data_IF_542314604175
#
_entry.id   IF_542314604175
#
_cell.length_a   1.000
_cell.length_b   1.000
_cell.length_c   1.000
_cell.angle_alpha   90.00
_cell.angle_beta   90.00
_cell.angle_gamma   90.00
#
_symmetry.space_group_name_H-M   'P 1'
#
loop_
_entity.id
_entity.type
_entity.pdbx_description
1 polymer ?
#
# COMPACT_ATOMS: atom_id res chain seq x y z
N UNK A 1 -41.88 -5.56 -20.23
CA UNK A 1 -42.19 -6.08 -18.45
C UNK A 1 -40.57 -6.51 -17.78
N UNK A 2 -40.33 -5.29 -17.32
CA UNK A 2 -39.01 -5.15 -16.88
C UNK A 2 -39.21 -4.97 -15.49
N UNK A 3 -38.15 -5.93 -14.50
CA UNK A 3 -38.16 -6.65 -13.08
C UNK A 3 -37.13 -5.51 -12.53
N UNK A 4 -37.97 -4.41 -11.75
CA UNK A 4 -36.93 -3.20 -11.08
C UNK A 4 -37.08 -4.18 -9.72
N UNK A 5 -36.00 -5.24 -9.58
CA UNK A 5 -35.36 -5.77 -8.44
C UNK A 5 -34.75 -4.97 -7.76
N UNK A 6 -34.44 -4.33 -6.35
CA UNK A 6 -33.47 -3.99 -5.76
C UNK A 6 -32.94 -5.31 -5.53
N UNK A 7 -31.70 -5.84 -5.81
CA UNK A 7 -30.95 -7.04 -4.95
C UNK A 7 -29.86 -6.43 -4.33
N UNK A 8 -30.80 -6.63 -2.71
CA UNK A 8 -30.12 -6.23 -1.34
C UNK A 8 -29.86 -6.84 -0.45
N UNK A 9 -28.94 -7.47 -0.18
CA UNK A 9 -28.76 -8.54 1.22
C UNK A 9 -29.16 -7.32 2.34
N UNK A 10 -29.97 -7.68 2.70
CA UNK A 10 -30.53 -6.88 4.37
C UNK A 10 -30.16 -6.85 5.59
N UNK A 11 -29.95 -6.44 6.88
CA UNK A 11 -29.97 -6.37 7.68
C UNK A 11 -30.90 -5.46 8.39
N UNK A 12 -32.16 -5.58 8.60
CA UNK A 12 -32.97 -4.85 9.01
C UNK A 12 -33.01 -5.72 10.50
N UNK A 13 -32.90 -4.78 11.84
CA UNK A 13 -33.20 -4.94 13.07
C UNK A 13 -34.50 -6.06 13.48
N UNK A 14 -35.20 -6.20 12.26
CA UNK A 14 -36.58 -7.15 12.76
C UNK A 14 -35.84 -8.57 12.23
N UNK A 15 -35.48 -9.12 13.40
CA UNK A 15 -35.57 -10.68 13.66
C UNK A 15 -35.27 -11.62 12.75
N UNK A 16 -35.64 -11.33 11.23
CA UNK A 16 -35.38 -12.16 10.11
C UNK A 16 -34.55 -11.96 9.37
N UNK A 17 -33.46 -12.80 9.13
CA UNK A 17 -32.69 -13.41 8.30
C UNK A 17 -32.88 -13.58 6.64
N UNK A 18 -32.96 -12.65 6.19
CA UNK A 18 -33.84 -12.24 4.43
C UNK A 18 -32.55 -12.53 3.54
N UNK A 19 -31.79 -13.36 3.11
CA UNK A 19 -30.87 -13.68 2.26
C UNK A 19 -30.90 -12.42 0.84
N UNK A 20 -31.68 -12.50 0.69
CA UNK A 20 -32.35 -11.12 -0.23
C UNK A 20 -33.89 -10.52 -0.03
N UNK A 21 -33.90 -9.07 -0.42
CA UNK A 21 -35.43 -8.71 -0.24
C UNK A 21 -35.43 -8.05 -1.66
N UNK A 22 -36.63 -8.32 -1.98
CA UNK A 22 -37.21 -7.62 -3.35
C UNK A 22 -38.39 -7.38 -2.61
N UNK A 23 -38.36 -5.67 -3.48
CA UNK A 23 -39.69 -4.52 -3.03
C UNK A 23 -40.03 -3.77 -4.33
N UNK A 24 -41.26 -4.60 -4.71
CA UNK A 24 -42.20 -3.93 -5.88
C UNK A 24 -42.56 -2.63 -5.62
N UNK A 25 -42.78 -1.77 -6.78
CA UNK A 25 -43.55 -0.71 -6.75
C UNK A 25 -43.32 0.60 -6.09
N UNK A 26 -41.96 0.94 -5.92
CA UNK A 26 -41.61 1.73 -5.03
C UNK A 26 -41.58 3.50 -5.65
N UNK A 27 -41.83 4.00 -4.91
CA UNK A 27 -41.44 5.84 -5.49
C UNK A 27 -39.92 5.77 -5.49
N UNK A 28 -39.65 6.85 -6.15
CA UNK A 28 -38.34 6.88 -6.36
C UNK A 28 -37.86 7.79 -5.23
N UNK A 29 -38.41 8.17 -4.02
CA UNK A 29 -38.08 8.68 -2.99
C UNK A 29 -38.17 7.86 -1.69
N UNK A 30 -38.38 7.01 -2.35
CA UNK A 30 -38.19 5.83 -0.86
C UNK A 30 -37.10 4.93 -1.68
N UNK A 31 -37.14 5.09 -2.53
CA UNK A 31 -35.63 4.11 -2.80
C UNK A 31 -34.17 4.90 -2.26
N UNK A 32 -34.56 6.26 -2.62
CA UNK A 32 -33.51 6.88 -1.69
C UNK A 32 -32.87 6.92 -0.68
N UNK A 33 -34.08 7.36 -0.17
CA UNK A 33 -34.33 6.63 2.03
C UNK A 33 -34.07 5.15 2.50
N UNK A 34 -34.24 3.90 1.31
CA UNK A 34 -33.88 2.53 1.63
C UNK A 34 -32.37 2.84 1.44
N UNK A 35 -31.53 4.02 0.69
CA UNK A 35 -30.16 3.71 0.83
C UNK A 35 -29.52 4.39 1.50
N UNK A 36 -30.26 5.33 2.09
CA UNK A 36 -29.76 6.53 3.12
C UNK A 36 -29.93 5.36 4.59
N UNK A 37 -30.90 4.89 4.59
CA UNK A 37 -30.87 3.97 5.88
C UNK A 37 -29.86 2.93 5.92
N UNK A 38 -29.49 2.18 4.54
CA UNK A 38 -28.82 0.95 4.73
C UNK A 38 -27.29 1.45 5.22
N UNK A 39 -26.55 3.25 4.51
CA UNK A 39 -25.53 3.46 5.17
C UNK A 39 -25.76 4.16 6.50
N UNK A 40 -26.60 4.52 6.69
CA UNK A 40 -26.93 5.03 8.64
C UNK A 40 -26.67 3.68 9.49
N UNK A 41 -26.99 2.51 8.88
CA UNK A 41 -27.07 0.94 9.52
C UNK A 41 -25.42 0.39 10.22
N UNK A 42 -25.74 0.26 11.49
CA UNK A 42 -24.46 0.12 12.39
C UNK A 42 -23.14 -0.11 11.64
N UNK A 43 -23.14 -1.25 10.90
CA UNK A 43 -22.34 -1.77 10.06
C UNK A 43 -21.66 -0.87 8.63
N UNK A 44 -22.35 0.21 8.76
CA UNK A 44 -21.98 1.11 7.59
C UNK A 44 -21.36 0.10 6.56
N UNK A 45 -21.68 -0.40 5.86
CA UNK A 45 -21.43 -1.09 4.50
C UNK A 45 -21.61 0.14 3.20
N UNK A 46 -20.41 -0.10 2.45
CA UNK A 46 -19.96 0.45 1.11
C UNK A 46 -21.26 0.23 0.48
N UNK A 47 -21.69 1.08 -0.57
CA UNK A 47 -23.59 0.53 -1.22
C UNK A 47 -22.89 1.32 -2.61
N UNK A 48 -23.49 0.46 -3.26
CA UNK A 48 -23.46 0.85 -5.22
C UNK A 48 -25.02 0.32 -5.53
N UNK A 49 -25.03 1.51 -5.91
CA UNK A 49 -26.74 1.45 -6.56
C UNK A 49 -26.33 1.46 -8.71
N UNK A 50 -27.48 0.24 -8.60
CA UNK A 50 -27.50 0.30 -10.39
C UNK A 50 -28.92 0.73 -11.03
N UNK A 51 -28.86 1.14 -12.02
CA UNK A 51 -29.63 1.89 -13.17
C UNK A 51 -29.83 2.21 -14.25
N UNK A 52 -30.62 2.08 -15.17
CA UNK A 52 -30.82 2.80 -16.44
C UNK A 52 -31.71 3.47 -16.65
N UNK A 53 -32.75 4.01 -16.55
CA UNK A 53 -33.84 5.27 -16.22
C UNK A 53 -33.41 6.31 -15.10
N UNK A 54 -34.33 7.40 -15.51
CA UNK A 54 -34.36 8.75 -15.25
C UNK A 54 -34.78 8.47 -13.53
N UNK A 55 -35.39 7.71 -13.22
CA UNK A 55 -35.87 7.05 -12.07
C UNK A 55 -35.21 6.79 -10.89
N UNK A 56 -33.79 6.14 -11.25
CA UNK A 56 -32.54 5.54 -10.38
C UNK A 56 -31.69 6.64 -9.76
N UNK A 57 -31.82 7.97 -11.22
CA UNK A 57 -30.50 9.14 -10.68
C UNK A 57 -30.37 9.30 -9.72
N UNK A 58 -31.39 9.70 -8.91
CA UNK A 58 -31.87 9.74 -6.78
C UNK A 58 -30.74 8.85 -6.20
N UNK A 59 -31.40 7.63 -6.56
CA UNK A 59 -30.95 6.24 -5.90
C UNK A 59 -29.34 6.13 -6.34
N UNK A 60 -28.97 6.04 -7.61
CA UNK A 60 -27.25 6.09 -7.62
C UNK A 60 -26.62 7.61 -7.50
N UNK A 61 -26.88 8.34 -7.06
CA UNK A 61 -26.16 9.28 -6.44
C UNK A 61 -26.05 9.28 -4.85
N UNK A 62 -27.30 8.76 -4.37
CA UNK A 62 -26.87 9.04 -2.72
C UNK A 62 -26.44 7.69 -2.45
N UNK A 63 -25.77 6.56 -3.65
CA UNK A 63 -25.12 5.40 -3.35
C UNK A 63 -23.42 5.52 -3.02
N UNK A 64 -22.54 5.24 -2.58
CA UNK A 64 -21.17 5.35 -2.46
C UNK A 64 -20.40 5.55 -3.73
N UNK A 65 -21.26 4.19 -4.75
CA UNK A 65 -20.93 4.14 -5.76
C UNK A 65 -21.89 4.40 -6.62
N UNK A 66 -22.01 4.60 -7.70
CA UNK A 66 -23.09 4.96 -9.04
C UNK A 66 -22.77 4.13 -9.97
N UNK A 67 -23.83 3.55 -10.48
CA UNK A 67 -23.52 2.50 -11.97
C UNK A 67 -24.32 2.39 -12.44
N UNK A 68 -24.30 3.25 -13.99
CA UNK A 68 -25.28 3.47 -14.93
C UNK A 68 -25.22 2.70 -15.98
N UNK A 69 -26.26 2.33 -16.47
CA UNK A 69 -26.75 1.27 -17.93
C UNK A 69 -27.45 1.85 -18.95
N UNK A 70 -26.60 1.63 -20.10
CA UNK A 70 -27.52 2.35 -20.96
C UNK A 70 -28.62 1.77 -21.41
N UNK A 71 -30.03 2.23 -20.74
CA UNK A 71 -30.79 2.06 -21.16
C UNK A 71 -31.30 2.55 -22.52
N UNK A 72 -32.87 1.65 -23.44
CA UNK A 72 -33.18 2.36 -24.78
C UNK A 72 -33.76 3.17 -24.89
N UNK A 73 -34.39 3.86 -23.08
CA UNK A 73 -35.21 5.08 -23.37
C UNK A 73 -34.65 6.11 -22.65
N UNK A 74 -33.59 6.44 -22.46
CA UNK A 74 -32.54 7.13 -22.50
C UNK A 74 -30.90 7.22 -21.72
N UNK A 75 -30.04 8.09 -21.36
CA UNK A 75 -28.70 8.25 -21.43
C UNK A 75 -28.95 8.81 -19.77
N UNK A 76 -29.71 9.06 -18.97
CA UNK A 76 -29.95 10.08 -17.85
C UNK A 76 -29.48 9.65 -16.82
N UNK A 77 -29.38 8.24 -16.46
CA UNK A 77 -28.74 6.96 -15.34
C UNK A 77 -27.36 7.44 -15.39
N UNK A 78 -26.78 6.82 -16.60
CA UNK A 78 -25.38 7.00 -17.69
C UNK A 78 -24.44 8.25 -16.73
N UNK A 79 -25.48 9.29 -17.57
CA UNK A 79 -24.84 10.69 -17.26
C UNK A 79 -24.61 11.30 -15.41
N UNK A 80 -25.33 10.47 -14.87
CA UNK A 80 -25.48 11.16 -13.37
C UNK A 80 -24.55 9.88 -12.45
N UNK A 81 -23.94 8.55 -12.87
CA UNK A 81 -23.66 7.76 -12.21
C UNK A 81 -22.03 8.04 -12.35
N UNK A 82 -21.14 7.18 -11.77
CA UNK A 82 -19.43 6.95 -11.26
C UNK A 82 -18.95 6.49 -12.66
N UNK A 83 -19.82 5.41 -12.87
CA UNK A 83 -19.27 4.61 -13.80
C UNK A 83 -20.72 3.95 -14.59
N UNK A 84 -20.48 4.16 -16.32
CA UNK A 84 -21.33 3.86 -17.36
C UNK A 84 -21.25 2.35 -17.40
N UNK A 85 -22.01 1.77 -18.01
CA UNK A 85 -21.99 0.22 -19.26
C UNK A 85 -22.85 0.11 -19.81
N UNK A 86 -22.75 -0.63 -20.72
CA UNK A 86 -23.52 -0.93 -22.17
C UNK A 86 -24.71 -2.29 -21.24
N UNK A 87 -24.24 -2.84 -20.59
CA UNK A 87 -25.44 -3.98 -20.26
C UNK A 87 -24.59 -4.55 -18.82
N UNK A 88 -25.44 -5.03 -18.15
CA UNK A 88 -25.31 -5.44 -16.51
C UNK A 88 -24.48 -6.33 -16.55
N UNK A 89 -24.29 -7.60 -17.52
CA UNK A 89 -23.04 -8.14 -17.36
C UNK A 89 -21.43 -8.01 -17.02
N UNK A 90 -21.43 -6.69 -17.07
CA UNK A 90 -19.88 -6.04 -17.04
C UNK A 90 -20.12 -5.47 -15.60
N UNK A 91 -20.80 -5.41 -14.90
CA UNK A 91 -20.60 -5.05 -13.58
C UNK A 91 -19.94 -6.01 -12.74
N UNK A 92 -19.79 -7.34 -12.89
CA UNK A 92 -19.32 -8.64 -12.42
C UNK A 92 -17.96 -8.09 -12.90
N UNK A 93 -17.77 -8.00 -13.77
CA UNK A 93 -15.97 -8.10 -14.13
C UNK A 93 -15.45 -6.25 -13.79
N UNK A 94 -16.35 -4.90 -13.75
CA UNK A 94 -15.58 -4.34 -12.36
C UNK A 94 -15.15 -4.00 -11.53
N UNK A 95 -16.81 -5.42 -10.71
CA UNK A 95 -16.37 -5.24 -9.26
C UNK A 95 -15.40 -6.02 -9.19
N UNK A 96 -15.38 -7.38 -9.13
CA UNK A 96 -14.67 -8.90 -8.62
C UNK A 96 -13.14 -8.53 -9.77
N UNK A 97 -12.87 -7.58 -10.44
CA UNK A 97 -11.40 -7.68 -11.40
C UNK A 97 -11.12 -6.10 -11.00
N UNK A 98 -11.71 -5.34 -11.25
CA UNK A 98 -11.21 -3.60 -11.20
C UNK A 98 -11.51 -3.13 -10.07
N UNK A 99 -12.10 -3.35 -9.42
CA UNK A 99 -12.94 -3.23 -7.84
C UNK A 99 -10.98 -3.92 -6.92
N UNK A 100 -10.69 -5.32 -7.21
CA UNK A 100 -9.80 -5.55 -6.74
C UNK A 100 -8.56 -5.19 -6.63
N UNK A 101 -8.02 -5.07 -7.77
CA UNK A 101 -6.88 -4.81 -8.17
C UNK A 101 -7.12 -3.02 -7.60
N UNK A 102 -8.11 -2.30 -7.48
CA UNK A 102 -7.74 -0.90 -7.22
C UNK A 102 -7.96 -0.71 -5.69
N UNK A 103 -8.67 -1.44 -5.53
CA UNK A 103 -8.05 -1.14 -3.64
C UNK A 103 -6.96 -2.11 -3.06
N UNK A 104 -6.44 -2.98 -3.75
CA UNK A 104 -5.29 -3.51 -3.33
C UNK A 104 -4.00 -2.13 -3.53
N UNK A 105 -4.00 -1.65 -4.73
CA UNK A 105 -3.31 -0.78 -5.40
C UNK A 105 -3.08 0.25 -4.27
N UNK A 106 -3.85 1.36 -4.71
CA UNK A 106 -4.83 2.56 -3.25
C UNK A 106 -4.29 1.73 -1.83
N UNK A 107 -4.16 1.04 -0.97
CA UNK A 107 -4.23 0.56 -0.28
C UNK A 107 -2.65 0.44 0.35
N UNK A 108 -1.87 -0.43 -0.70
CA UNK A 108 -1.01 -0.25 -0.67
C UNK A 108 0.33 0.64 -0.84
N UNK A 109 -0.07 1.88 -1.87
CA UNK A 109 0.18 3.23 -2.31
C UNK A 109 0.12 4.04 -1.00
N UNK A 110 -0.54 4.22 0.03
CA UNK A 110 -0.96 4.71 0.98
C UNK A 110 -0.03 4.36 2.04
N UNK A 111 -0.06 2.88 2.80
CA UNK A 111 0.61 2.39 3.63
C UNK A 111 2.31 2.50 2.87
N UNK A 112 3.26 2.69 1.83
CA UNK A 112 4.29 2.57 1.42
C UNK A 112 4.19 3.65 1.58
N UNK A 113 3.43 4.99 1.21
CA UNK A 113 3.63 6.17 1.17
C UNK A 113 4.08 6.45 2.76
N UNK A 114 3.32 6.40 3.94
CA UNK A 114 3.77 6.77 5.42
C UNK A 114 5.10 5.84 5.52
N UNK A 115 5.10 4.88 4.95
CA UNK A 115 6.63 3.74 5.63
C UNK A 115 7.48 4.68 4.88
N UNK A 116 7.30 5.01 3.42
CA UNK A 116 8.57 5.93 3.10
C UNK A 116 9.01 7.26 3.16
N UNK A 117 8.44 7.84 4.06
CA UNK A 117 8.53 9.20 4.59
C UNK A 117 9.36 9.05 6.34
N UNK A 118 8.73 8.13 7.19
CA UNK A 118 8.93 7.44 8.16
C UNK A 118 10.74 6.99 8.17
N UNK A 119 10.51 6.16 7.39
CA UNK A 119 12.28 5.60 7.02
C UNK A 119 12.78 6.96 6.39
N UNK A 120 13.02 7.75 5.88
CA UNK A 120 13.11 8.91 5.32
C UNK A 120 13.96 10.16 6.76
N UNK A 121 13.01 10.71 7.43
CA UNK A 121 12.98 11.66 8.42
C UNK A 121 13.03 10.85 9.58
N UNK A 122 13.13 9.71 9.98
CA UNK A 122 13.83 9.46 11.75
C UNK A 122 15.25 9.33 11.42
N UNK A 123 15.51 9.02 10.71
CA UNK A 123 17.84 9.54 11.07
C UNK A 123 17.79 10.44 11.31
N UNK A 124 16.69 11.93 10.76
CA UNK A 124 17.07 13.16 11.82
C UNK A 124 16.69 13.51 12.82
N UNK A 125 15.80 12.26 13.39
CA UNK A 125 15.14 12.84 14.63
C UNK A 125 16.44 12.17 15.27
N UNK A 126 16.64 10.79 15.36
CA UNK A 126 17.63 9.98 15.59
C UNK A 126 18.98 11.05 15.89
N UNK A 127 19.17 11.48 14.75
CA UNK A 127 20.46 12.59 14.59
C UNK A 127 20.50 13.70 15.95
N UNK A 128 19.08 14.60 15.63
CA UNK A 128 18.82 15.41 16.90
C UNK A 128 19.23 15.17 18.14
N UNK A 129 19.10 13.49 18.70
CA UNK A 129 19.13 13.45 20.17
C UNK A 129 20.57 13.13 19.97
N UNK A 130 21.45 12.38 19.15
CA UNK A 130 23.31 12.71 19.38
C UNK A 130 23.87 14.03 19.26
N UNK A 131 23.08 15.04 18.42
CA UNK A 131 23.96 16.28 18.99
C UNK A 131 23.06 17.31 19.66
N UNK A 132 22.77 16.69 20.80
CA UNK A 132 22.17 17.34 21.64
C UNK A 132 20.57 19.22 21.59
N UNK A 133 19.90 18.15 20.54
CA UNK A 133 19.09 18.96 20.01
C UNK A 133 19.31 20.38 19.30
N UNK A 134 20.77 20.50 18.66
CA UNK A 134 21.23 21.70 18.02
C UNK A 134 20.30 22.16 16.50
N UNK A 135 19.48 20.67 15.80
CA UNK A 135 18.92 21.42 14.87
C UNK A 135 19.68 20.97 13.68
N UNK A 136 20.98 20.66 13.68
CA UNK A 136 21.80 20.67 12.56
C UNK A 136 21.32 19.01 11.55
N UNK A 137 21.34 19.78 10.24
CA UNK A 137 20.43 18.42 9.43
C UNK A 137 21.71 17.61 8.83
N UNK A 138 21.04 16.16 8.83
CA UNK A 138 21.73 15.26 8.33
C UNK A 138 21.95 15.13 6.78
N UNK A 139 21.08 15.33 6.13
CA UNK A 139 20.83 15.39 4.81
C UNK A 139 21.01 17.00 4.49
N UNK A 140 21.95 16.94 3.02
CA UNK A 140 21.56 18.03 1.89
C UNK A 140 20.67 18.69 1.77
N UNK A 141 20.20 20.06 1.93
CA UNK A 141 19.25 20.84 1.40
C UNK A 141 18.53 20.24 -0.12
N UNK A 142 19.36 19.64 -1.07
CA UNK A 142 19.18 18.69 -2.50
C UNK A 142 18.60 17.60 -2.24
N UNK A 143 18.96 16.71 -1.43
CA UNK A 143 18.43 15.49 -1.07
C UNK A 143 17.65 15.64 -0.46
N UNK A 144 17.10 16.81 0.32
CA UNK A 144 15.97 16.40 1.07
C UNK A 144 14.88 17.01 0.21
N UNK A 145 14.81 17.92 -0.91
CA UNK A 145 13.63 18.27 -1.87
C UNK A 145 13.38 16.76 -2.82
N UNK A 146 14.76 16.32 -3.12
CA UNK A 146 14.75 15.60 -4.32
C UNK A 146 14.18 14.19 -4.27
N UNK A 147 14.01 13.57 -2.55
CA UNK A 147 13.88 12.40 -2.13
C UNK A 147 12.71 11.83 -2.96
N UNK A 148 11.37 12.82 -2.86
CA UNK A 148 9.77 12.35 -2.85
C UNK A 148 9.47 12.45 -4.20
N UNK A 149 10.58 13.45 -4.83
CA UNK A 149 9.87 13.91 -6.48
C UNK A 149 10.82 13.27 -7.39
N UNK A 150 11.83 12.91 -7.24
CA UNK A 150 12.39 11.73 -8.20
C UNK A 150 12.93 10.49 -7.99
N UNK A 151 13.37 10.39 -6.61
CA UNK A 151 13.60 8.95 -6.31
C UNK A 151 13.00 8.39 -6.05
N UNK A 152 11.62 8.41 -5.25
CA UNK A 152 10.73 7.65 -4.67
C UNK A 152 9.11 7.24 -4.84
N UNK A 153 9.12 8.60 -6.03
CA UNK A 153 7.65 8.62 -7.11
C UNK A 153 7.27 7.44 -8.01
N UNK A 154 8.26 7.61 -8.54
CA UNK A 154 8.13 6.97 -10.28
C UNK A 154 7.85 5.31 -9.62
N UNK A 155 8.73 5.10 -8.89
CA UNK A 155 8.37 3.27 -8.74
C UNK A 155 6.81 2.53 -7.76
N UNK A 156 6.55 3.83 -6.96
CA UNK A 156 5.27 3.64 -6.01
C UNK A 156 4.41 4.19 -6.99
N UNK A 157 4.04 5.12 -8.34
CA UNK A 157 3.52 4.96 -8.97
C UNK A 157 3.07 3.76 -10.31
N UNK A 158 4.17 3.11 -10.44
CA UNK A 158 4.08 2.55 -11.33
C UNK A 158 3.56 1.17 -11.13
N UNK A 159 3.86 0.81 -9.33
CA UNK A 159 3.02 -0.23 -8.71
C UNK A 159 1.80 0.26 -8.74
N UNK A 160 1.51 1.32 -8.31
CA UNK A 160 0.10 1.59 -8.24
C UNK A 160 -0.97 1.55 -9.39
N UNK A 161 -0.49 1.92 -10.95
CA UNK A 161 -0.80 1.69 -11.72
C UNK A 161 -1.23 0.17 -12.62
N UNK A 162 -0.06 -0.40 -12.40
CA UNK A 162 -0.19 -1.96 -13.03
C UNK A 162 0.03 -3.04 -12.04
N UNK A 163 0.01 -3.40 -10.41
CA UNK A 163 0.30 -4.19 -9.84
C UNK A 163 -1.17 -5.04 -10.13
N UNK A 164 -0.92 -6.45 -10.21
CA UNK A 164 -2.24 -7.26 -10.21
C UNK A 164 -1.38 -8.50 -9.47
N UNK A 165 -2.37 -8.98 -8.25
CA UNK A 165 -2.06 -9.97 -7.46
C UNK A 165 -2.58 -11.40 -7.92
N UNK A 166 -3.46 -11.12 -8.76
CA UNK A 166 -4.51 -12.35 -9.77
C UNK A 166 -4.64 -11.78 -10.76
N UNK A 167 -4.50 -12.80 -12.23
CA UNK A 167 -4.99 -12.55 -13.25
C UNK A 167 -6.43 -12.40 -12.79
N UNK A 168 -6.71 -11.59 -14.22
CA UNK A 168 -8.32 -11.28 -14.52
C UNK A 168 -9.69 -12.55 -14.69
N UNK A 169 -9.02 -13.29 -15.27
CA UNK A 169 -9.88 -14.85 -15.52
C UNK A 169 -9.96 -15.48 -14.07
N UNK A 170 -9.15 -15.62 -13.45
CA UNK A 170 -8.71 -16.19 -12.07
C UNK A 170 -9.88 -15.12 -11.27
N UNK A 171 -9.80 -14.34 -10.89
CA UNK A 171 -10.68 -13.69 -10.45
C UNK A 171 -12.00 -13.78 -11.08
N UNK A 172 -12.30 -13.92 -12.04
CA UNK A 172 -13.44 -14.10 -12.64
C UNK A 172 -14.13 -15.92 -11.88
N UNK A 173 -13.21 -16.43 -12.27
CA UNK A 173 -13.91 -18.03 -11.78
C UNK A 173 -13.84 -18.20 -10.30
N UNK A 174 -12.94 -17.12 -9.58
CA UNK A 174 -13.15 -17.36 -8.08
C UNK A 174 -13.64 -16.13 -7.59
N UNK A 175 -14.96 -15.54 -7.70
CA UNK A 175 -15.59 -15.19 -6.56
C UNK A 175 -15.13 -14.68 -5.04
N UNK A 176 -15.01 -15.52 -4.70
CA UNK A 176 -14.58 -15.91 -3.09
C UNK A 176 -13.18 -15.00 -2.37
N UNK A 177 -12.46 -14.75 -3.25
CA UNK A 177 -11.57 -14.37 -3.33
C UNK A 177 -11.46 -12.68 -2.84
N UNK A 178 -12.88 -12.44 -3.39
CA UNK A 178 -13.37 -10.51 -2.89
C UNK A 178 -13.73 -10.57 -1.62
N UNK A 179 -14.07 -11.42 -1.03
CA UNK A 179 -14.00 -11.04 0.49
C UNK A 179 -12.99 -11.41 1.25
N UNK A 180 -11.76 -11.74 0.67
CA UNK A 180 -10.63 -11.42 1.49
C UNK A 180 -10.29 -9.95 1.65
N UNK A 181 -10.77 -9.05 0.66
CA UNK A 181 -10.63 -7.59 0.77
C UNK A 181 -12.02 -6.85 1.30
N UNK A 182 -12.78 -7.52 1.59
CA UNK A 182 -13.96 -7.02 1.83
C UNK A 182 -13.65 -6.96 3.37
N UNK A 183 -14.78 -5.90 4.47
CA UNK A 183 -14.17 -5.08 5.48
C UNK A 183 -13.20 -3.97 5.93
N UNK A 184 -12.42 -3.56 4.39
CA UNK A 184 -11.28 -2.99 4.54
C UNK A 184 -10.01 -3.36 5.47
N UNK A 185 -9.70 -4.75 5.20
CA UNK A 185 -8.40 -4.89 5.93
C UNK A 185 -7.34 -4.72 5.77
N UNK A 186 -6.73 -4.63 4.69
CA UNK A 186 -5.60 -4.04 4.15
C UNK A 186 -5.45 -2.34 4.50
N UNK A 187 -6.18 -1.68 5.09
CA UNK A 187 -6.56 -0.62 5.66
C UNK A 187 -6.61 -0.08 6.79
N UNK A 188 -6.68 -1.57 7.67
CA UNK A 188 -7.31 -1.37 8.93
C UNK A 188 -5.92 -1.14 9.90
N UNK A 189 -6.01 -0.24 11.03
CA UNK A 189 -5.67 0.05 11.84
C UNK A 189 -4.19 -0.71 12.26
N UNK A 190 -4.34 -2.23 12.19
CA UNK A 190 -3.34 -3.14 12.73
C UNK A 190 -2.52 -2.77 11.81
N UNK A 191 -2.52 -3.03 10.38
CA UNK A 191 -2.14 -3.18 9.10
C UNK A 191 -0.88 -1.82 8.95
N UNK A 192 -1.62 -0.47 9.47
CA UNK A 192 -0.81 0.75 9.33
C UNK A 192 -0.05 0.40 10.65
N UNK A 193 -0.52 0.25 11.45
CA UNK A 193 0.62 -0.22 12.84
C UNK A 193 1.98 -1.22 12.41
N UNK A 194 1.63 -1.96 11.58
CA UNK A 194 2.54 -3.34 10.95
C UNK A 194 3.63 -2.24 9.94
N UNK A 195 3.21 -1.40 9.36
CA UNK A 195 4.01 -0.81 8.37
C UNK A 195 4.54 0.39 9.15
N UNK A 196 3.86 1.04 9.77
CA UNK A 196 4.84 1.75 10.70
C UNK A 196 6.18 0.92 11.61
N UNK A 197 6.05 0.09 12.45
CA UNK A 197 6.53 -0.70 13.06
C UNK A 197 7.88 -1.43 12.02
N UNK A 198 7.62 -1.64 10.98
CA UNK A 198 8.48 -1.90 9.90
C UNK A 198 9.16 -0.70 9.30
N UNK A 199 8.86 0.28 9.41
CA UNK A 199 9.83 1.59 8.98
C UNK A 199 10.37 2.22 10.04
N UNK A 200 9.80 2.43 11.19
CA UNK A 200 11.03 2.14 13.10
C UNK A 200 11.84 0.83 12.44
N UNK A 201 11.75 -0.24 12.83
CA UNK A 201 13.14 -1.14 12.41
C UNK A 201 14.20 -0.54 11.49
N UNK A 202 13.33 -0.13 9.97
CA UNK A 202 14.37 -0.03 8.80
C UNK A 202 15.23 1.53 9.48
N UNK A 203 14.52 2.34 9.76
CA UNK A 203 15.15 3.74 10.22
C UNK A 203 16.48 3.36 11.01
N UNK A 204 16.13 2.57 12.00
CA UNK A 204 16.90 2.30 13.24
C UNK A 204 18.08 1.15 12.60
N UNK A 205 18.02 0.72 12.23
CA UNK A 205 19.27 -0.17 10.98
C UNK A 205 19.80 0.75 9.93
N UNK A 206 19.29 1.23 9.46
CA UNK A 206 19.81 2.03 8.73
C UNK A 206 20.63 3.22 9.55
N UNK A 207 20.64 3.84 10.24
CA UNK A 207 21.18 4.79 11.37
C UNK A 207 22.17 3.78 12.19
N UNK A 208 22.02 3.38 12.74
CA UNK A 208 22.90 2.47 13.55
C UNK A 208 23.77 1.83 13.23
N UNK A 209 23.77 0.96 12.31
CA UNK A 209 24.45 0.23 11.64
C UNK A 209 26.08 1.25 11.23
N UNK A 210 26.13 2.41 10.53
CA UNK A 210 26.95 3.46 10.11
C UNK A 210 27.62 3.77 11.60
N UNK A 211 26.24 3.95 12.08
CA UNK A 211 27.11 5.29 13.11
C UNK A 211 27.93 3.64 14.16
N UNK A 212 27.27 2.24 14.67
CA UNK A 212 28.37 1.67 15.60
C UNK A 212 29.48 1.27 14.82
N UNK A 213 30.11 1.40 13.48
CA UNK A 213 30.94 1.26 12.86
C UNK A 213 31.80 2.49 12.94
N UNK A 214 31.99 3.53 12.91
CA UNK A 214 32.17 4.61 13.01
C UNK A 214 33.14 4.96 14.40
N UNK A 215 31.72 4.42 15.63
CA UNK A 215 32.37 4.08 16.96
C UNK A 215 33.28 3.02 16.99
N UNK A 216 33.43 2.31 16.65
CA UNK A 216 34.28 1.21 16.53
C UNK A 216 35.91 1.48 15.63
N UNK A 217 35.40 1.74 14.41
CA UNK A 217 37.29 2.71 13.67
C UNK A 217 36.42 4.15 13.48
N UNK A 218 37.62 5.04 13.72
CA UNK A 218 37.01 6.61 12.81
C UNK A 218 37.21 6.35 11.65
N UNK A 219 38.53 5.81 11.22
CA UNK A 219 39.13 5.90 9.74
C UNK A 219 38.69 4.47 8.74
N UNK A 220 37.37 4.76 8.24
CA UNK A 220 36.48 3.32 7.53
C UNK A 220 36.86 3.35 6.28
N UNK A 221 36.94 4.92 5.48
CA UNK A 221 37.30 4.91 4.07
C UNK A 221 38.19 4.62 3.72
N UNK A 222 38.90 4.12 2.42
CA UNK A 222 39.74 3.47 1.97
C UNK A 222 41.34 4.34 1.84
N UNK A 223 40.73 5.77 2.31
CA UNK A 223 41.50 6.77 2.37
C UNK A 223 42.68 7.23 3.06
N UNK A 224 41.92 6.36 4.80
CA UNK A 224 41.73 6.48 6.42
C UNK A 224 41.66 7.77 6.50
N UNK A 225 40.61 8.40 6.19
CA UNK A 225 40.05 9.88 5.98
C UNK A 225 38.40 9.61 7.30
N UNK A 226 38.62 10.28 8.37
CA UNK A 226 37.37 9.89 9.10
C UNK A 226 36.41 10.13 8.47
N UNK A 227 34.63 9.93 8.77
CA UNK A 227 33.91 10.24 8.32
C UNK A 227 33.52 11.69 8.92
N UNK A 228 32.69 12.25 7.65
CA UNK A 228 32.42 13.83 8.43
C UNK A 228 31.04 13.44 8.49
N UNK A 229 30.25 14.74 9.01
CA UNK A 229 28.82 14.52 9.04
C UNK A 229 28.06 14.57 7.63
N UNK A 230 28.54 15.02 6.34
CA UNK A 230 28.16 14.98 5.28
C UNK A 230 27.93 13.58 4.82
N UNK A 231 29.29 12.91 4.37
CA UNK A 231 29.68 11.60 4.52
C UNK A 231 28.56 10.82 5.04
N UNK A 232 28.20 10.56 6.80
CA UNK A 232 27.26 9.98 7.04
C UNK A 232 25.91 10.22 6.58
N UNK A 233 25.74 11.65 6.18
CA UNK A 233 24.07 11.60 5.77
C UNK A 233 24.20 10.93 4.48
N UNK A 234 24.71 11.02 3.54
CA UNK A 234 25.27 10.77 2.40
C UNK A 234 25.03 8.59 2.03
N UNK A 235 25.31 8.56 3.23
CA UNK A 235 25.53 7.27 3.42
C UNK A 235 24.28 6.96 3.79
N UNK A 236 23.79 7.13 4.95
CA UNK A 236 22.44 6.90 5.10
C UNK A 236 21.20 7.37 4.03
N UNK A 237 21.26 8.29 3.13
CA UNK A 237 20.44 8.78 2.30
C UNK A 237 20.51 7.66 0.92
N UNK A 238 21.97 7.57 1.04
CA UNK A 238 21.65 5.35 0.00
C UNK A 238 21.11 4.76 0.47
N UNK A 239 21.51 4.36 1.79
CA UNK A 239 20.67 3.07 2.56
C UNK A 239 19.87 3.25 2.45
N UNK A 240 18.98 4.06 2.41
CA UNK A 240 17.30 4.64 2.64
C UNK A 240 16.65 4.73 1.20
N UNK A 241 17.10 4.91 0.24
CA UNK A 241 16.64 5.00 -1.05
C UNK A 241 16.71 3.92 -1.29
N UNK A 242 17.60 2.64 -1.40
CA UNK A 242 17.97 1.37 -1.83
C UNK A 242 16.81 0.18 -1.41
N UNK A 243 16.56 0.81 0.05
CA UNK A 243 16.25 -0.49 1.26
C UNK A 243 14.50 0.21 0.71
N UNK A 244 14.03 1.30 0.67
CA UNK A 244 12.81 2.20 0.02
C UNK A 244 12.57 1.26 -1.08
N UNK A 245 12.81 1.25 -2.20
CA UNK A 245 12.69 0.99 -3.87
C UNK A 245 12.76 -1.00 -3.18
N UNK A 246 13.67 -1.77 -2.82
CA UNK A 246 13.80 -3.30 -2.88
C UNK A 246 12.94 -3.55 -1.97
N UNK A 247 12.38 -2.64 -0.97
CA UNK A 247 10.96 -3.37 -0.55
C UNK A 247 9.71 -3.09 -1.32
N UNK A 248 9.85 -2.21 -2.19
CA UNK A 248 8.77 -1.76 -2.86
C UNK A 248 8.53 -3.51 -3.91
N UNK A 249 9.90 -3.95 -4.44
CA UNK A 249 10.23 -4.71 -4.95
C UNK A 249 9.63 -6.10 -4.29
N UNK A 250 10.09 -6.29 -3.41
CA UNK A 250 9.73 -7.60 -2.75
C UNK A 250 8.29 -7.73 -2.47
N UNK A 251 7.61 -6.43 -2.25
CA UNK A 251 6.32 -6.53 -1.85
C UNK A 251 5.77 -6.80 -3.10
N UNK A 252 6.04 -6.46 -4.22
CA UNK A 252 5.15 -6.80 -5.17
C UNK A 252 5.19 -7.92 -5.86
N UNK A 253 3.70 -8.37 -6.66
CA UNK A 253 3.52 -9.88 -6.98
C UNK A 253 3.12 -9.80 -8.53
N UNK A 254 3.66 -8.68 -8.77
CA UNK A 254 3.58 -8.67 -10.78
C UNK A 254 5.25 -7.97 -11.32
N UNK A 255 5.76 -8.88 -11.69
CA UNK A 255 7.05 -8.30 -12.28
C UNK A 255 6.75 -7.72 -13.38
N UNK A 256 6.37 -6.32 -13.95
CA UNK A 256 6.34 -6.22 -14.74
C UNK A 256 7.68 -5.82 -15.27
N UNK A 257 8.25 -5.86 -16.25
CA UNK A 257 9.44 -5.01 -17.42
C UNK A 257 9.34 -3.31 -16.49
N UNK A 258 8.49 -2.64 -16.87
CA UNK A 258 8.24 -1.27 -16.86
C UNK A 258 8.45 -0.94 -15.10
N UNK A 259 7.69 -2.19 -14.33
CA UNK A 259 8.09 -1.67 -12.89
C UNK A 259 9.49 -2.18 -12.29
N UNK A 260 10.29 -2.98 -13.37
CA UNK A 260 11.88 -3.51 -12.79
C UNK A 260 12.66 -2.42 -12.72
N UNK A 261 11.73 -1.93 -14.59
CA UNK A 261 12.80 -0.24 -14.89
C UNK A 261 12.67 0.84 -14.23
N UNK A 262 11.35 0.89 -14.14
CA UNK A 262 11.24 1.96 -12.79
C UNK A 262 11.89 1.86 -11.37
N UNK A 263 12.35 0.86 -10.69
CA UNK A 263 13.05 0.37 -9.81
C UNK A 263 14.71 1.06 -10.16
N UNK A 264 15.20 0.30 -10.74
CA UNK A 264 16.44 0.33 -11.24
C UNK A 264 16.71 1.74 -11.88
N UNK A 265 15.98 2.21 -12.51
CA UNK A 265 16.25 3.99 -12.66
C UNK A 265 16.26 4.73 -11.36
N UNK A 266 15.65 4.43 -10.80
CA UNK A 266 15.20 5.01 -9.43
C UNK A 266 16.54 4.88 -8.80
N UNK A 267 17.01 3.64 -8.53
CA UNK A 267 18.49 3.07 -7.85
C UNK A 267 19.70 4.22 -8.68
N UNK A 268 19.83 3.64 -9.92
CA UNK A 268 20.73 3.86 -10.35
C UNK A 268 20.81 5.39 -10.80
N UNK A 269 19.65 5.96 -11.20
CA UNK A 269 19.39 7.62 -11.30
C UNK A 269 19.83 8.62 -9.84
N UNK A 270 19.30 8.36 -8.74
CA UNK A 270 20.39 8.43 -7.47
C UNK A 270 21.81 8.51 -7.04
N UNK A 271 21.88 7.09 -8.35
CA UNK A 271 23.74 7.19 -7.55
C UNK A 271 24.46 7.94 -8.64
N UNK A 272 23.75 8.51 -10.02
CA UNK A 272 24.20 9.46 -11.05
C UNK A 272 24.09 10.41 -10.65
N UNK A 273 23.18 11.05 -9.97
CA UNK A 273 22.82 12.50 -9.89
C UNK A 273 23.46 12.67 -8.32
N UNK A 274 23.36 11.54 -7.76
CA UNK A 274 24.30 11.65 -6.41
C UNK A 274 25.79 12.22 -7.11
N UNK A 275 26.52 11.59 -7.91
CA UNK A 275 27.79 11.57 -8.40
C UNK A 275 27.81 12.60 -9.43
N UNK A 276 26.89 13.61 -10.08
CA UNK A 276 26.74 14.53 -10.40
C UNK A 276 27.00 15.78 -9.66
N UNK A 277 26.13 15.95 -8.52
CA UNK A 277 26.00 16.74 -7.94
C UNK A 277 27.58 17.13 -6.94
N UNK A 278 28.21 15.79 -6.49
CA UNK A 278 29.73 15.64 -5.93
C UNK A 278 30.44 16.65 -6.82
N UNK A 279 30.30 16.71 -8.35
CA UNK A 279 31.89 17.50 -8.87
C UNK A 279 31.14 18.87 -8.63
N UNK A 280 29.50 19.29 -8.66
CA UNK A 280 29.40 20.59 -8.73
C UNK A 280 30.26 21.30 -7.19
N UNK A 281 30.69 22.17 -7.41
CA UNK A 281 31.94 23.23 -5.68
C UNK A 281 30.71 23.77 -4.99
N UNK A 282 30.69 23.14 -3.71
CA UNK A 282 29.61 22.95 -2.73
C UNK A 282 30.12 22.13 -1.63
N UNK A 283 29.05 22.06 -0.61
CA UNK A 283 28.96 21.34 0.57
C UNK A 283 29.54 19.83 0.54
N UNK A 284 28.61 19.44 -0.59
CA UNK A 284 28.90 18.07 -0.76
C UNK A 284 29.77 17.41 -2.17
N UNK A 285 30.92 18.36 -2.48
CA UNK A 285 32.15 18.60 -3.20
C UNK A 285 32.84 17.38 -3.11
N UNK A 286 33.27 16.35 -4.10
CA UNK A 286 33.84 15.02 -3.46
C UNK A 286 33.44 14.21 -2.33
N UNK A 287 32.68 14.24 -1.77
CA UNK A 287 31.75 13.19 -0.75
C UNK A 287 31.16 12.06 -1.08
N UNK A 288 30.39 12.47 -1.96
CA UNK A 288 29.48 11.02 -2.44
C UNK A 288 30.68 10.12 -3.15
N UNK A 289 31.62 10.90 -4.46
CA UNK A 289 33.00 9.99 -5.07
C UNK A 289 33.89 9.45 -3.97
N UNK A 290 34.18 9.70 -2.89
CA UNK A 290 35.03 9.27 -1.61
C UNK A 290 33.64 8.09 -1.47
N UNK A 291 32.36 7.84 -0.94
CA UNK A 291 32.22 7.04 -0.59
C UNK A 291 31.69 5.87 -1.45
N UNK A 292 31.27 5.81 -2.41
CA UNK A 292 31.52 4.93 -3.18
C UNK A 292 32.61 4.53 -3.67
N UNK A 293 34.01 5.15 -3.79
CA UNK A 293 34.99 4.29 -3.84
C UNK A 293 35.91 3.20 -3.04
N UNK A 294 35.08 3.97 -1.74
CA UNK A 294 35.21 2.83 -0.52
C UNK A 294 34.85 1.17 -0.58
N UNK A 295 35.59 0.27 -0.43
CA UNK A 295 34.50 -0.94 -0.63
C UNK A 295 33.67 -1.25 0.70
N UNK A 296 33.95 -0.96 2.20
CA UNK A 296 33.36 -0.23 3.42
C UNK A 296 32.39 -0.15 2.88
N UNK A 297 31.94 0.91 1.86
CA UNK A 297 30.72 1.68 1.88
C UNK A 297 29.88 0.56 1.41
N UNK A 298 30.03 -0.27 0.05
CA UNK A 298 29.58 -1.08 -0.26
C UNK A 298 28.85 -2.66 0.94
N UNK A 299 29.96 -2.95 1.31
CA UNK A 299 29.92 -3.52 2.32
C UNK A 299 29.05 -3.64 3.44
N UNK A 300 28.84 -2.04 3.86
CA UNK A 300 27.64 -1.76 4.81
C UNK A 300 26.47 -1.58 4.20
N UNK A 301 26.25 -1.28 3.26
CA UNK A 301 24.96 -1.01 2.27
C UNK A 301 24.40 -2.31 1.98
N UNK A 302 24.84 -3.44 1.63
CA UNK A 302 24.50 -4.34 1.56
C UNK A 302 24.27 -5.50 2.98
N UNK A 303 25.04 -5.25 3.98
CA UNK A 303 24.59 -5.32 5.36
C UNK A 303 23.78 -4.93 5.81
N UNK A 304 23.46 -3.53 5.24
CA UNK A 304 22.06 -2.72 5.87
C UNK A 304 21.00 -3.27 4.99
N UNK A 305 20.98 -3.56 3.73
CA UNK A 305 19.82 -4.30 2.87
C UNK A 305 19.68 -5.25 3.79
N UNK A 306 20.46 -6.34 4.00
CA UNK A 306 20.12 -7.79 4.57
C UNK A 306 19.65 -7.74 5.90
N UNK A 307 19.74 -6.86 6.84
CA UNK A 307 19.56 -6.97 8.20
C UNK A 307 18.08 -6.45 8.33
N UNK A 308 17.84 -4.93 7.14
CA UNK A 308 16.49 -4.70 7.26
C UNK A 308 15.37 -5.59 6.17
N UNK A 309 15.99 -5.54 5.55
CA UNK A 309 14.75 -6.71 4.20
C UNK A 309 14.77 -7.79 4.55
N UNK A 310 15.74 -8.67 5.44
CA UNK A 310 15.63 -10.51 5.75
C UNK A 310 14.32 -10.53 6.80
N UNK A 311 14.07 -9.51 8.20
CA UNK A 311 13.14 -9.96 9.09
C UNK A 311 11.97 -9.70 8.55
N UNK A 312 11.85 -8.42 7.59
CA UNK A 312 10.44 -8.05 6.80
C UNK A 312 10.01 -9.14 6.03
N UNK A 313 10.63 -9.64 5.26
CA UNK A 313 9.92 -11.03 4.23
C UNK A 313 9.79 -11.98 4.87
N UNK A 314 10.84 -12.41 6.02
CA UNK A 314 10.29 -13.47 6.55
C UNK A 314 9.22 -13.36 7.58
N UNK A 315 9.19 -11.84 8.37
CA UNK A 315 7.77 -11.99 8.99
C UNK A 315 6.44 -12.15 8.22
N UNK A 316 6.51 -11.36 6.77
CA UNK A 316 5.61 -11.46 5.22
C UNK A 316 5.04 -12.39 5.08
N UNK A 317 6.65 -13.45 4.57
CA UNK A 317 6.02 -14.89 4.16
C UNK A 317 5.13 -15.83 5.25
N UNK A 318 6.08 -15.69 6.41
CA UNK A 318 5.03 -16.29 7.51
C UNK A 318 4.19 -16.49 8.07
N UNK A 319 3.86 -14.94 8.59
CA UNK A 319 2.30 -14.79 9.08
C UNK A 319 1.38 -15.25 8.89
N UNK A 320 1.22 -15.45 7.05
CA UNK A 320 -0.20 -16.36 6.42
C UNK A 320 -0.31 -17.55 6.83
N UNK A 321 0.79 -18.21 6.72
CA UNK A 321 1.58 -19.71 7.15
C UNK A 321 0.98 -20.02 8.55
N UNK A 322 1.47 -19.43 9.30
CA UNK A 322 1.46 -19.49 10.92
C UNK A 322 -0.02 -19.36 11.09
N UNK A 323 -1.11 -18.29 11.00
CA UNK A 323 -2.17 -18.04 11.12
C UNK A 323 -3.15 -18.84 10.37
N UNK A 324 -2.96 -19.45 8.94
CA UNK A 324 -3.42 -20.81 8.77
C UNK A 324 -3.06 -22.08 9.45
N UNK A 325 -1.95 -22.42 9.94
CA UNK A 325 -1.77 -23.31 11.11
C UNK A 325 -2.74 -23.32 12.07
N UNK A 326 -2.46 -21.91 12.80
CA UNK A 326 -3.35 -21.70 13.99
C UNK A 326 -4.73 -22.01 13.73
N UNK A 327 -5.49 -22.08 12.71
CA UNK A 327 -6.82 -21.58 12.43
C UNK A 327 -7.13 -22.71 12.17
N UNK A 328 -6.50 -23.90 11.82
CA UNK A 328 -6.96 -25.45 11.19
C UNK A 328 -6.38 -26.27 12.47
N UNK A 329 -5.77 -25.99 13.79
CA UNK A 329 -5.67 -26.07 15.05
C UNK A 329 -6.52 -25.84 15.94
N UNK A 330 -7.36 -24.27 15.79
CA UNK A 330 -8.46 -23.90 16.39
C UNK A 330 -9.59 -25.11 15.68
N UNK A 331 -9.66 -24.96 14.55
CA UNK A 331 -10.87 -25.95 14.49
C UNK A 331 -10.40 -26.97 14.87
N UNK A 332 -9.91 -28.01 14.14
CA UNK A 332 -9.72 -29.02 15.25
C UNK A 332 -9.84 -29.33 16.94
N UNK A 333 -9.11 -28.94 18.15
CA UNK A 333 -9.78 -28.38 18.84
C UNK A 333 -11.08 -28.82 19.33
N UNK A 334 -11.86 -27.23 18.47
CA UNK A 334 -13.22 -27.36 18.41
C UNK A 334 -13.96 -28.87 18.00
N UNK A 335 -13.51 -29.33 16.96
CA UNK A 335 -14.11 -30.57 16.76
C UNK A 335 -13.90 -31.47 17.96
N UNK A 336 -12.69 -31.95 18.37
CA UNK A 336 -12.19 -32.27 19.59
C UNK A 336 -13.21 -31.97 20.84
N UNK A 337 -13.57 -31.05 21.05
CA UNK A 337 -14.06 -30.38 22.13
C UNK A 337 -15.50 -30.89 21.99
N UNK A 338 -15.95 -30.63 20.45
CA UNK A 338 -17.83 -31.56 20.62
C UNK A 338 -18.17 -32.85 20.41
N UNK A 339 -16.69 -33.42 20.29
CA UNK A 339 -16.71 -35.12 20.41
C UNK A 339 -17.03 -35.82 21.65
N UNK A 340 -16.32 -34.77 22.99
CA UNK A 340 -16.10 -35.19 24.27
C UNK A 340 -17.33 -34.81 25.32
N UNK A 341 -18.31 -33.86 24.41
CA UNK A 341 -19.35 -33.54 25.18
C UNK A 341 -20.64 -34.50 24.66
N UNK A 342 -20.82 -35.28 23.69
CA UNK A 342 -21.55 -36.52 23.32
C UNK A 342 -21.26 -37.79 23.95
N UNK A 343 -20.40 -38.01 24.82
CA UNK A 343 -19.97 -39.27 25.61
C UNK A 343 -20.44 -38.28 27.00
#
# INVERSE_FOLDING_TARGET
MFYHGLIGTFRVSRGNFSNSVVRNSLERSVCLEVVQLVKQSPNKPITAAIGDGANDVAMIQEAHVGLGIMGKEGRQAVRCSDFAFGQFRFVRRVLLVHGHWYYLRISTLVLYFFYKNIVFITPQLFFNFLSAFSTQAIYDTAYLSMYNVLFTSLPILIYGLFEQNYSDVKLLECPHLYKEIANNVLMSWCSFLKWIAFGVWHTTVIFYIPYFLMMINEAILLDSTPIDQWMFGSIIYHCVVTIVNLKLWFHSRYWSAVFIISIVLSIVGFIGLASIYAIIPGTMYWVYFHAISSPTFWLLSVLAIAVCLVPDTTITVLTPHILSALYRTKVWIGKCRTETTEL
#
